data_IF_083676189347
#
_entry.id   IF_083676189347
#
_cell.length_a   1.000
_cell.length_b   1.000
_cell.length_c   1.000
_cell.angle_alpha   90.00
_cell.angle_beta   90.00
_cell.angle_gamma   90.00
#
_symmetry.space_group_name_H-M   'P 1'
#
loop_
_entity.id
_entity.type
_entity.pdbx_description
1 polymer ?
#
# COMPACT_ATOMS: atom_id res chain seq x y z
N UNK A 1 -47.91 13.72 -30.97
CA UNK A 1 -46.80 13.19 -30.37
C UNK A 1 -46.63 11.82 -30.71
N UNK A 2 -46.05 12.09 -32.51
CA UNK A 2 -45.50 12.51 -33.19
C UNK A 2 -44.08 12.96 -32.57
N UNK A 3 -42.53 12.18 -33.06
CA UNK A 3 -41.61 12.79 -32.96
C UNK A 3 -40.57 12.19 -31.63
N UNK A 4 -40.93 10.67 -31.55
CA UNK A 4 -39.89 9.84 -31.06
C UNK A 4 -38.89 9.53 -33.00
N UNK A 5 -38.30 10.06 -33.15
CA UNK A 5 -37.47 9.32 -34.57
C UNK A 5 -36.24 8.59 -33.63
N UNK A 6 -36.72 7.36 -34.15
CA UNK A 6 -36.40 6.14 -33.59
C UNK A 6 -35.32 6.53 -34.87
N UNK A 7 -33.98 6.77 -33.83
CA UNK A 7 -32.51 6.68 -34.18
C UNK A 7 -32.52 5.35 -35.03
N UNK A 8 -31.71 5.50 -36.46
CA UNK A 8 -31.64 3.88 -37.04
C UNK A 8 -30.82 3.17 -36.37
N UNK A 9 -30.87 2.92 -35.17
CA UNK A 9 -29.99 2.10 -34.53
C UNK A 9 -30.06 0.70 -35.09
N UNK A 10 -29.24 0.22 -35.69
CA UNK A 10 -29.24 -1.15 -36.27
C UNK A 10 -27.95 -1.87 -35.42
N UNK A 11 -28.87 -3.13 -34.75
CA UNK A 11 -28.32 -3.52 -33.31
C UNK A 11 -27.79 -5.42 -34.54
N UNK A 12 -26.24 -5.05 -34.81
CA UNK A 12 -25.96 -6.21 -35.39
C UNK A 12 -25.28 -7.81 -34.25
N UNK A 13 -25.77 -8.51 -34.69
CA UNK A 13 -25.47 -10.02 -34.27
C UNK A 13 -24.01 -9.93 -33.53
N UNK A 14 -23.03 -8.92 -33.98
CA UNK A 14 -21.66 -8.44 -33.84
C UNK A 14 -21.49 -8.32 -32.21
N UNK A 15 -22.62 -6.94 -32.24
CA UNK A 15 -22.41 -5.85 -30.80
C UNK A 15 -22.76 -7.09 -29.59
N UNK A 16 -23.64 -8.60 -29.95
CA UNK A 16 -24.19 -9.03 -28.66
C UNK A 16 -22.96 -9.75 -27.65
N UNK A 17 -22.97 -9.89 -26.45
CA UNK A 17 -21.76 -9.87 -25.51
C UNK A 17 -21.73 -12.08 -25.38
N UNK A 18 -21.21 -12.76 -25.21
CA UNK A 18 -21.67 -14.16 -24.53
C UNK A 18 -21.21 -14.59 -22.87
N UNK A 19 -22.21 -14.71 -22.12
CA UNK A 19 -21.95 -15.34 -21.16
C UNK A 19 -22.41 -16.65 -20.50
N UNK A 20 -22.30 -17.84 -19.95
CA UNK A 20 -22.43 -18.73 -19.55
C UNK A 20 -23.88 -18.87 -18.85
N UNK A 21 -24.02 -18.37 -18.04
CA UNK A 21 -24.97 -18.57 -16.72
C UNK A 21 -25.75 -16.48 -16.81
N UNK A 22 -27.01 -16.37 -16.92
CA UNK A 22 -27.61 -15.07 -16.77
C UNK A 22 -28.68 -15.48 -15.51
N UNK A 23 -28.87 -15.05 -14.09
CA UNK A 23 -29.53 -15.65 -13.02
C UNK A 23 -29.81 -14.49 -12.77
N UNK A 24 -31.18 -14.11 -12.23
CA UNK A 24 -31.57 -12.95 -10.82
C UNK A 24 -31.04 -13.45 -9.40
N UNK A 25 -30.36 -13.22 -8.88
CA UNK A 25 -30.17 -13.20 -7.68
C UNK A 25 -30.66 -12.27 -6.78
N UNK A 26 -31.28 -12.40 -5.36
CA UNK A 26 -31.87 -11.52 -4.70
C UNK A 26 -30.69 -11.43 -3.28
N UNK A 27 -30.04 -10.07 -3.01
CA UNK A 27 -29.35 -10.05 -1.76
C UNK A 27 -29.72 -8.74 -1.23
N UNK A 28 -30.47 -9.39 -0.07
CA UNK A 28 -30.54 -8.07 0.39
C UNK A 28 -32.00 -8.42 0.27
N UNK A 29 -32.45 -7.23 0.33
CA UNK A 29 -34.00 -6.29 0.08
C UNK A 29 -34.41 -6.16 -1.62
N UNK A 30 -33.46 -6.26 -2.39
CA UNK A 30 -32.91 -5.98 -3.83
C UNK A 30 -33.02 -7.56 -4.65
N UNK A 31 -33.74 -7.31 -5.90
CA UNK A 31 -32.79 -8.50 -7.32
C UNK A 31 -31.75 -7.70 -7.51
N UNK A 32 -31.26 -8.79 -8.17
CA UNK A 32 -29.88 -8.23 -8.98
C UNK A 32 -29.79 -9.48 -9.71
N UNK A 33 -29.24 -8.76 -11.05
CA UNK A 33 -28.99 -9.63 -12.19
C UNK A 33 -27.41 -10.35 -12.79
N UNK A 34 -27.41 -11.34 -11.95
CA UNK A 34 -25.34 -11.84 -12.44
C UNK A 34 -25.13 -12.02 -13.91
N UNK A 35 -24.34 -11.73 -14.23
CA UNK A 35 -23.72 -12.48 -15.16
C UNK A 35 -22.25 -13.39 -15.14
N UNK A 36 -22.37 -14.72 -15.26
CA UNK A 36 -21.05 -15.44 -15.37
C UNK A 36 -20.78 -16.15 -16.40
N UNK A 37 -19.41 -16.28 -16.31
CA UNK A 37 -18.71 -17.40 -16.71
C UNK A 37 -18.80 -16.28 -18.01
N UNK A 38 -18.21 -15.13 -18.17
CA UNK A 38 -18.44 -13.93 -19.48
C UNK A 38 -16.98 -14.70 -20.27
N UNK A 39 -16.62 -14.60 -21.52
CA UNK A 39 -15.58 -14.73 -22.43
C UNK A 39 -14.35 -14.38 -22.11
N UNK A 40 -14.28 -13.11 -21.68
CA UNK A 40 -13.51 -12.16 -21.37
C UNK A 40 -13.86 -11.50 -19.63
N UNK A 41 -12.52 -11.73 -19.18
CA UNK A 41 -12.46 -11.63 -17.31
C UNK A 41 -11.65 -10.25 -17.10
N UNK A 42 -11.53 -9.13 -18.34
CA UNK A 42 -11.16 -7.89 -17.88
C UNK A 42 -11.92 -6.94 -16.95
N UNK A 43 -13.49 -7.52 -16.82
CA UNK A 43 -14.41 -6.40 -15.67
C UNK A 43 -15.20 -7.91 -14.90
N UNK A 44 -14.80 -7.60 -13.60
CA UNK A 44 -15.39 -8.07 -12.18
C UNK A 44 -16.03 -6.69 -11.39
N UNK A 45 -17.24 -7.49 -11.05
CA UNK A 45 -18.05 -6.42 -9.81
C UNK A 45 -17.20 -7.37 -8.63
N UNK A 46 -17.44 -6.78 -7.47
CA UNK A 46 -17.06 -7.02 -6.05
C UNK A 46 -18.40 -6.27 -5.43
N UNK A 47 -19.40 -7.41 -5.27
CA UNK A 47 -20.39 -7.14 -4.36
C UNK A 47 -20.35 -6.67 -2.49
N UNK A 48 -20.42 -5.50 -2.05
CA UNK A 48 -19.74 -4.80 -0.81
C UNK A 48 -20.88 -4.56 0.25
N UNK A 49 -21.07 -5.49 1.26
CA UNK A 49 -22.08 -5.44 2.30
C UNK A 49 -22.47 -4.96 3.72
N UNK A 50 -23.01 -4.31 4.11
CA UNK A 50 -22.50 -3.92 5.52
C UNK A 50 -23.55 -3.66 5.67
N UNK A 51 -23.63 -3.09 7.18
CA UNK A 51 -24.60 -2.59 8.16
C UNK A 51 -25.31 -1.08 7.98
N UNK A 52 -24.20 -0.32 7.75
CA UNK A 52 -24.70 1.02 7.53
C UNK A 52 -23.95 1.69 6.07
N UNK A 53 -25.03 2.71 5.84
CA UNK A 53 -23.68 3.50 4.85
C UNK A 53 -22.07 3.74 5.08
N UNK A 54 -21.99 4.42 5.79
CA UNK A 54 -20.89 4.80 6.15
C UNK A 54 -19.65 3.89 6.54
N UNK A 55 -20.19 2.40 6.69
CA UNK A 55 -19.59 1.03 6.85
C UNK A 55 -19.07 1.02 5.29
N UNK A 56 -19.80 1.12 4.75
CA UNK A 56 -19.84 0.82 2.81
C UNK A 56 -18.87 1.11 2.56
N UNK A 57 -19.11 3.00 2.72
CA UNK A 57 -18.19 4.02 2.24
C UNK A 57 -16.84 3.83 2.84
N UNK A 58 -16.39 3.38 3.85
CA UNK A 58 -14.74 3.09 4.44
C UNK A 58 -14.34 1.62 3.89
N UNK A 59 -15.52 0.77 3.72
CA UNK A 59 -15.01 -0.44 3.12
C UNK A 59 -14.76 -0.31 1.44
N UNK A 60 -15.62 0.48 0.69
CA UNK A 60 -15.24 0.85 -0.82
C UNK A 60 -13.98 1.41 -0.70
N UNK A 61 -13.83 2.71 0.19
CA UNK A 61 -12.35 3.45 0.05
C UNK A 61 -11.36 2.42 0.61
N UNK A 62 -11.44 1.81 1.74
CA UNK A 62 -10.30 0.68 1.73
C UNK A 62 -9.48 0.00 0.79
N UNK A 63 -11.24 -1.07 0.15
CA UNK A 63 -11.00 -2.34 -1.20
C UNK A 63 -10.31 -1.07 -2.35
N UNK A 64 -10.43 0.03 -2.85
CA UNK A 64 -10.25 1.08 -3.74
C UNK A 64 -8.27 1.06 -3.72
N UNK A 65 -8.18 2.02 -2.30
CA UNK A 65 -6.78 1.77 -1.83
C UNK A 65 -5.67 0.39 -2.04
N UNK A 66 -6.89 -0.64 -1.83
CA UNK A 66 -5.66 -2.09 -1.51
C UNK A 66 -5.40 -1.94 -3.14
N UNK A 67 -6.37 -2.17 -3.52
CA UNK A 67 -6.30 -2.33 -5.10
C UNK A 67 -5.85 -1.75 -6.17
N UNK A 68 -5.38 -0.40 -6.07
CA UNK A 68 -4.47 0.49 -6.73
C UNK A 68 -3.19 -0.05 -5.79
N UNK A 69 -3.20 -0.37 -4.62
CA UNK A 69 -1.41 -1.02 -4.18
C UNK A 69 -1.41 -1.99 -4.62
N UNK A 70 -2.11 -2.99 -5.23
CA UNK A 70 -1.80 -4.46 -6.01
C UNK A 70 -1.41 -3.64 -7.65
N UNK A 71 -2.07 -3.19 -8.03
CA UNK A 71 -1.60 -2.53 -9.16
C UNK A 71 -0.33 -1.67 -9.34
N UNK A 72 0.12 -1.07 -8.61
CA UNK A 72 1.31 -0.27 -8.52
C UNK A 72 2.33 -1.88 -8.31
N UNK A 73 2.22 -2.64 -7.09
CA UNK A 73 3.02 -3.64 -7.52
C UNK A 73 3.11 -4.10 -8.41
N UNK A 74 2.27 -4.32 -9.48
CA UNK A 74 2.02 -5.42 -11.11
C UNK A 74 3.00 -4.65 -11.58
N UNK A 75 2.72 -3.26 -11.73
CA UNK A 75 3.46 -2.53 -12.66
C UNK A 75 4.88 -2.51 -12.47
N UNK A 76 5.15 -2.45 -11.43
CA UNK A 76 7.04 -1.76 -10.83
C UNK A 76 7.58 -2.98 -10.68
N UNK A 77 6.65 -4.35 -10.20
CA UNK A 77 7.26 -5.38 -9.77
C UNK A 77 8.89 -4.94 -8.65
N UNK A 78 8.81 -3.85 -8.51
CA UNK A 78 9.39 -4.09 -6.78
C UNK A 78 8.69 -3.58 -5.91
N UNK A 79 9.35 -3.86 -4.72
CA UNK A 79 8.64 -3.90 -3.40
C UNK A 79 9.68 -3.13 -2.00
N UNK A 80 9.04 -2.68 -1.20
CA UNK A 80 10.12 -2.43 -0.26
C UNK A 80 9.26 -2.31 0.71
N UNK A 81 10.56 -2.99 2.44
CA UNK A 81 10.00 -2.86 3.79
C UNK A 81 9.42 -1.61 3.85
N UNK A 82 7.99 -2.10 4.94
CA UNK A 82 7.28 -0.63 5.44
C UNK A 82 7.30 -0.59 6.48
N UNK A 83 6.70 0.59 7.28
CA UNK A 83 6.74 0.55 9.21
C UNK A 83 8.43 1.50 9.21
N UNK A 84 8.43 2.16 8.51
CA UNK A 84 9.55 3.36 8.95
C UNK A 84 10.53 2.65 8.71
N UNK A 85 11.18 1.79 7.80
CA UNK A 85 12.16 1.06 7.59
C UNK A 85 13.16 1.73 6.25
N UNK A 86 12.02 2.02 5.33
CA UNK A 86 13.08 2.76 4.59
C UNK A 86 13.47 4.29 4.64
N UNK A 87 12.42 4.46 5.61
CA UNK A 87 13.07 6.26 6.06
C UNK A 87 14.29 6.20 7.07
N UNK A 88 13.92 5.24 7.77
CA UNK A 88 15.08 4.73 8.56
C UNK A 88 16.44 4.64 7.95
N UNK A 89 16.20 4.10 7.26
CA UNK A 89 17.42 3.48 6.12
C UNK A 89 18.43 4.43 5.41
N UNK A 90 17.17 5.16 5.03
CA UNK A 90 17.64 6.54 4.37
C UNK A 90 18.51 7.49 5.14
N UNK A 91 17.42 8.15 6.04
CA UNK A 91 18.09 8.98 7.11
C UNK A 91 19.53 8.52 7.87
N UNK A 92 19.80 7.34 7.89
CA UNK A 92 20.82 6.76 8.19
C UNK A 92 22.23 6.82 7.27
N UNK A 93 21.67 6.37 5.97
CA UNK A 93 22.93 6.69 4.94
C UNK A 93 22.95 8.07 4.47
N UNK A 94 22.08 8.93 4.72
CA UNK A 94 22.14 10.23 4.32
C UNK A 94 22.71 11.15 5.63
N UNK A 95 22.92 10.53 6.91
CA UNK A 95 23.54 11.41 7.98
C UNK A 95 25.59 10.99 7.13
N UNK A 96 25.66 9.26 7.22
CA UNK A 96 26.71 8.53 6.93
C UNK A 96 27.51 10.00 5.66
N UNK A 97 26.38 9.88 4.73
CA UNK A 97 27.08 11.12 3.41
C UNK A 97 27.10 12.37 4.16
N UNK A 98 26.01 12.94 4.77
CA UNK A 98 26.88 14.37 5.26
C UNK A 98 28.45 14.28 5.53
N UNK A 99 28.50 13.27 6.71
CA UNK A 99 29.99 13.24 7.15
C UNK A 99 30.76 13.64 5.81
N UNK A 100 30.97 13.06 4.54
CA UNK A 100 32.02 13.30 3.84
C UNK A 100 32.16 14.35 2.99
N UNK A 101 30.64 15.56 3.04
CA UNK A 101 30.65 16.75 2.45
C UNK A 101 31.52 17.73 3.41
N UNK A 102 31.76 18.76 2.63
CA UNK A 102 32.11 20.41 3.13
C UNK A 102 31.05 21.15 4.24
N UNK A 103 31.07 22.01 4.76
CA UNK A 103 30.02 22.65 5.98
C UNK A 103 28.79 22.68 5.91
N UNK A 104 28.82 23.14 4.47
CA UNK A 104 27.37 23.94 4.32
C UNK A 104 26.66 23.12 3.79
N UNK A 105 26.72 22.09 2.99
CA UNK A 105 26.14 20.93 2.43
C UNK A 105 25.88 19.81 3.30
N UNK A 106 26.70 19.49 4.41
CA UNK A 106 26.64 18.40 5.60
C UNK A 106 25.49 19.45 6.54
N UNK A 107 25.01 20.49 6.72
CA UNK A 107 23.81 21.21 7.55
C UNK A 107 22.40 20.72 6.69
N UNK A 108 22.72 20.94 5.66
CA UNK A 108 21.33 21.07 4.21
C UNK A 108 21.05 19.05 4.62
N UNK A 109 21.70 18.08 4.21
CA UNK A 109 21.67 16.85 4.30
C UNK A 109 20.79 16.40 5.60
N UNK A 110 21.78 17.07 6.83
CA UNK A 110 21.50 16.03 8.29
C UNK A 110 20.23 16.46 8.47
N UNK A 111 19.55 18.04 8.25
CA UNK A 111 18.18 17.74 8.25
C UNK A 111 17.72 17.47 7.59
N UNK A 112 17.55 16.75 6.18
CA UNK A 112 16.82 16.25 5.81
C UNK A 112 16.66 14.47 5.83
N UNK A 113 18.32 13.94 6.35
CA UNK A 113 17.99 12.59 7.56
C UNK A 113 17.35 12.92 8.44
N UNK A 114 17.17 13.69 8.95
CA UNK A 114 16.50 13.82 10.36
C UNK A 114 14.91 14.38 10.21
N UNK A 115 14.61 15.28 8.71
CA UNK A 115 13.38 14.91 9.05
C UNK A 115 12.61 14.01 8.03
N UNK A 116 12.99 12.47 7.58
CA UNK A 116 12.33 11.63 7.36
C UNK A 116 11.92 10.68 8.68
N UNK A 117 12.79 11.18 9.64
CA UNK A 117 12.22 10.23 10.63
C UNK A 117 10.87 10.72 11.37
N UNK A 118 9.96 11.46 10.64
CA UNK A 118 8.98 11.98 11.29
C UNK A 118 7.63 10.87 10.90
N UNK A 119 7.99 10.29 9.27
CA UNK A 119 7.44 9.00 9.82
C UNK A 119 7.50 7.77 10.82
N UNK A 120 8.33 7.41 10.91
CA UNK A 120 8.27 6.28 12.24
C UNK A 120 8.12 6.73 13.66
N UNK A 121 8.29 8.09 13.55
CA UNK A 121 8.03 9.44 15.00
C UNK A 121 6.71 8.91 15.21
N UNK A 122 5.92 9.40 14.33
CA UNK A 122 4.25 9.76 14.04
C UNK A 122 4.01 8.07 14.38
N UNK A 123 4.81 7.29 13.59
CA UNK A 123 3.85 6.09 13.78
C UNK A 123 4.02 5.20 14.97
N UNK A 124 5.29 5.67 15.77
CA UNK A 124 4.93 5.45 17.30
C UNK A 124 3.94 6.17 17.97
N UNK A 125 4.05 7.01 17.64
CA UNK A 125 2.85 8.38 18.44
C UNK A 125 1.48 7.62 18.41
N UNK A 126 1.38 7.51 17.16
CA UNK A 126 -0.02 7.25 17.18
C UNK A 126 -0.46 5.36 17.45
N UNK A 127 0.77 4.88 17.66
CA UNK A 127 0.26 3.84 18.37
C UNK A 127 0.98 3.63 19.93
N UNK A 128 0.24 5.39 20.62
CA UNK A 128 0.56 5.29 21.76
C UNK A 128 2.30 4.81 22.50
N UNK A 129 3.32 4.62 22.09
CA UNK A 129 4.51 3.74 22.07
C UNK A 129 5.92 4.90 21.83
N UNK A 130 6.93 4.46 22.87
CA UNK A 130 7.57 5.51 23.36
C UNK A 130 9.11 5.79 21.46
N UNK A 131 7.89 6.76 20.78
CA UNK A 131 9.41 7.14 19.38
C UNK A 131 10.50 7.20 19.63
N UNK A 132 11.09 7.84 21.24
CA UNK A 132 12.38 8.31 21.08
C UNK A 132 13.58 6.61 21.33
N UNK A 133 12.60 5.53 21.94
CA UNK A 133 13.42 4.41 22.50
C UNK A 133 13.31 3.49 20.51
N UNK A 134 12.36 3.54 20.37
CA UNK A 134 11.75 2.43 19.14
C UNK A 134 12.46 3.06 18.04
N UNK A 135 12.87 4.85 17.29
CA UNK A 135 13.37 4.98 16.46
C UNK A 135 14.59 4.95 16.70
N UNK A 136 15.57 5.10 17.61
CA UNK A 136 16.91 5.08 18.45
C UNK A 136 17.14 3.47 17.85
N UNK A 137 16.23 2.42 18.50
CA UNK A 137 16.70 0.85 18.27
C UNK A 137 16.24 0.75 16.43
N UNK A 138 15.80 1.27 15.80
CA UNK A 138 15.69 0.86 14.26
C UNK A 138 16.84 1.90 13.52
N UNK A 139 17.65 2.80 14.18
CA UNK A 139 18.79 3.36 13.57
C UNK A 139 19.80 2.79 13.87
N UNK A 140 19.89 1.95 15.04
CA UNK A 140 21.39 1.43 15.52
C UNK A 140 20.98 -0.53 14.29
N UNK A 141 19.75 -0.93 14.37
CA UNK A 141 19.47 -2.22 12.91
C UNK A 141 20.30 -1.53 11.54
N UNK A 142 19.64 -0.26 11.37
CA UNK A 142 20.03 0.15 9.62
C UNK A 142 21.05 0.56 9.74
N UNK A 143 21.79 0.93 10.71
CA UNK A 143 23.63 1.80 10.71
C UNK A 143 23.93 0.53 10.83
N UNK A 144 23.60 -0.68 11.78
CA UNK A 144 24.50 -2.17 10.91
C UNK A 144 24.35 -2.82 9.74
N UNK A 145 23.72 -2.68 9.57
CA UNK A 145 23.06 -3.10 8.01
C UNK A 145 23.70 -2.68 6.88
N UNK A 146 24.36 -1.53 7.55
CA UNK A 146 24.68 -0.69 6.05
C UNK A 146 26.08 -0.88 6.17
N UNK A 147 26.79 -1.25 7.56
CA UNK A 147 28.25 -0.99 7.69
C UNK A 147 28.92 -1.80 7.75
N UNK A 148 28.07 -3.48 7.99
CA UNK A 148 28.76 -4.87 8.20
C UNK A 148 28.53 -5.59 6.91
N UNK A 149 29.63 -6.28 6.60
CA UNK A 149 29.58 -7.29 5.45
C UNK A 149 28.46 -8.84 5.47
N UNK A 150 28.98 -8.84 7.25
CA UNK A 150 27.86 -10.04 7.43
C UNK A 150 26.63 -10.32 6.85
N UNK A 151 26.00 -11.23 6.05
CA UNK A 151 25.03 -11.79 5.44
C UNK A 151 23.76 -11.71 6.24
N UNK A 152 24.19 -11.94 7.79
CA UNK A 152 22.84 -12.18 8.84
C UNK A 152 22.68 -10.62 9.23
N UNK A 153 23.88 -9.80 9.21
CA UNK A 153 23.37 -8.18 9.37
C UNK A 153 23.11 -7.17 8.47
N UNK A 154 22.61 -8.10 7.43
CA UNK A 154 22.33 -7.17 5.88
C UNK A 154 21.19 -7.64 5.94
N UNK A 155 20.05 -8.40 6.64
CA UNK A 155 19.06 -8.39 6.80
C UNK A 155 18.19 -7.35 7.58
N UNK A 156 19.20 -6.86 8.42
CA UNK A 156 18.48 -5.99 9.19
C UNK A 156 17.58 -4.68 9.03
N UNK A 157 18.28 -4.66 7.43
CA UNK A 157 17.79 -3.62 6.70
C UNK A 157 16.19 -3.33 6.51
N UNK A 158 15.87 -4.73 6.55
CA UNK A 158 14.06 -4.86 6.46
C UNK A 158 13.71 -4.96 8.27
N UNK A 159 14.23 -4.21 9.04
CA UNK A 159 13.78 -3.99 10.42
C UNK A 159 12.51 -3.14 10.07
N UNK A 160 11.21 -3.01 10.49
CA UNK A 160 10.93 -1.46 11.27
C UNK A 160 9.71 -1.95 12.39
N UNK A 161 9.12 -1.14 12.59
CA UNK A 161 8.32 -0.89 13.52
C UNK A 161 7.16 -1.87 13.78
N UNK A 162 7.03 -2.83 14.72
CA UNK A 162 5.58 -3.29 15.00
C UNK A 162 5.17 -2.60 16.41
N UNK A 163 3.98 -2.17 15.83
CA UNK A 163 3.00 -0.87 16.63
C UNK A 163 2.38 -2.24 17.44
N UNK A 164 1.99 -3.14 17.15
CA UNK A 164 1.07 -4.14 18.13
C UNK A 164 1.78 -4.30 18.93
N UNK A 165 3.19 -4.94 19.10
CA UNK A 165 3.82 -5.26 20.39
C UNK A 165 5.01 -4.66 20.54
N UNK A 166 5.02 -3.25 20.19
CA UNK A 166 5.79 -2.13 20.80
C UNK A 166 7.24 -2.30 20.48
N UNK A 167 7.76 -3.02 19.41
CA UNK A 167 9.04 -3.59 19.41
C UNK A 167 9.77 -3.77 17.74
N UNK A 168 11.08 -3.63 17.00
CA UNK A 168 11.18 -3.96 16.22
C UNK A 168 11.23 -5.09 15.68
N UNK A 169 10.84 -5.67 14.34
CA UNK A 169 10.61 -6.75 13.93
C UNK A 169 11.22 -7.04 12.16
N UNK A 170 11.28 -7.85 11.59
CA UNK A 170 11.70 -8.30 10.52
C UNK A 170 10.47 -7.91 9.37
N UNK A 171 10.15 -6.96 8.98
CA UNK A 171 8.75 -6.76 8.32
C UNK A 171 8.60 -6.87 7.20
N UNK A 172 9.78 -7.98 6.30
CA UNK A 172 9.39 -8.46 5.13
C UNK A 172 9.21 -10.14 5.51
N UNK A 173 9.86 -10.64 6.46
CA UNK A 173 8.73 -11.52 7.03
C UNK A 173 7.50 -12.18 7.67
N UNK A 174 7.23 -10.51 8.23
CA UNK A 174 5.51 -10.32 8.54
C UNK A 174 4.74 -9.76 7.35
N UNK A 175 5.51 -9.75 6.41
CA UNK A 175 4.30 -9.09 5.87
C UNK A 175 3.77 -7.74 5.37
N UNK A 176 4.49 -6.66 5.72
CA UNK A 176 4.48 -5.35 6.13
C UNK A 176 5.26 -4.62 4.98
N UNK A 177 4.40 -4.89 3.57
CA UNK A 177 5.53 -4.44 2.73
C UNK A 177 4.58 -3.36 1.68
N UNK A 178 5.77 -2.30 1.33
CA UNK A 178 4.86 -1.11 0.09
C UNK A 178 5.55 -1.20 -1.58
N UNK A 179 4.64 -0.87 -2.06
CA UNK A 179 5.06 -0.58 -3.46
C UNK A 179 6.86 0.04 -3.50
N UNK A 180 7.32 -0.38 -4.47
CA UNK A 180 8.80 0.82 -4.44
C UNK A 180 8.46 1.84 -5.12
#
# INVERSE_FOLDING_TARGET
LSDYETSEEKFEASNLGSCRLVQEKRIGDYDHIFFEGLKQTSCQTIIIRGANEYFLEEVDRSLHDSLCVVKRILESNAIVTGGGAVETALSVYLDDFARTLESRELLAISEVAESLLVIPKTLAINAALDATDLVAKLKVFHHASQTTDDKSKKELKHYGLDLVNGKARNNMIAGVLEPA
#
